data_IF_212879068337
#
_entry.id   IF_212879068337
#
_cell.length_a   1.000
_cell.length_b   1.000
_cell.length_c   1.000
_cell.angle_alpha   90.00
_cell.angle_beta   90.00
_cell.angle_gamma   90.00
#
_symmetry.space_group_name_H-M   'P 1'
#
loop_
_entity.id
_entity.type
_entity.pdbx_description
1 polymer ?
#
# COMPACT_ATOMS: atom_id res chain seq x y z
N UNK A 1 54.75 11.91 -6.54
CA UNK A 1 54.08 10.55 -5.56
C UNK A 1 52.50 11.26 -6.28
N UNK A 2 51.83 10.22 -6.68
CA UNK A 2 50.51 10.56 -7.35
C UNK A 2 49.74 9.62 -6.06
N UNK A 3 49.62 9.91 -5.52
CA UNK A 3 48.10 9.29 -4.45
C UNK A 3 46.82 8.89 -4.94
N UNK A 4 46.82 8.17 -5.58
CA UNK A 4 45.70 7.27 -5.82
C UNK A 4 45.05 7.09 -4.91
N UNK A 5 43.55 7.84 -4.55
CA UNK A 5 42.94 7.48 -3.77
C UNK A 5 41.64 6.12 -4.26
N UNK A 6 42.16 5.29 -4.50
CA UNK A 6 40.82 3.90 -4.40
C UNK A 6 39.91 3.84 -3.77
N UNK A 7 38.72 4.91 -4.37
CA UNK A 7 37.31 4.95 -3.81
C UNK A 7 36.44 2.79 -4.35
N UNK A 8 37.38 2.09 -2.87
CA UNK A 8 36.15 0.60 -3.11
C UNK A 8 34.67 1.08 -2.71
N UNK A 9 34.11 1.08 -4.06
CA UNK A 9 32.87 1.39 -4.57
C UNK A 9 31.95 0.15 -3.93
N UNK A 10 31.58 -0.27 -2.85
CA UNK A 10 30.57 -0.70 -2.39
C UNK A 10 29.06 -0.63 -2.86
N UNK A 11 29.07 -1.38 -4.27
CA UNK A 11 27.52 -1.12 -4.73
C UNK A 11 26.86 -2.36 -3.84
N UNK A 12 26.21 -1.95 -2.62
CA UNK A 12 25.38 -2.63 -1.95
C UNK A 12 24.15 -2.70 -2.81
N UNK A 13 23.45 -3.57 -3.84
CA UNK A 13 22.46 -3.88 -4.38
C UNK A 13 21.69 -3.18 -3.14
N UNK A 14 21.38 -2.40 -2.82
CA UNK A 14 19.61 -1.85 -1.79
C UNK A 14 18.92 -2.98 -2.22
N UNK A 15 18.84 -4.03 -1.31
CA UNK A 15 17.76 -5.09 -1.93
C UNK A 15 16.22 -4.64 -1.42
N UNK A 16 15.38 -4.46 -2.04
CA UNK A 16 14.05 -3.90 -0.97
C UNK A 16 13.08 -5.49 -0.81
N UNK A 17 13.31 -5.63 0.16
CA UNK A 17 12.81 -6.73 0.77
C UNK A 17 11.56 -6.64 0.66
N UNK A 18 10.25 -7.56 0.24
CA UNK A 18 9.21 -8.20 0.23
C UNK A 18 8.48 -9.37 0.67
N UNK A 19 7.78 -9.17 1.74
CA UNK A 19 7.30 -10.39 2.34
C UNK A 19 5.78 -10.58 1.81
N UNK A 20 5.38 -11.41 1.28
CA UNK A 20 4.60 -12.07 0.66
C UNK A 20 4.12 -13.53 1.46
N UNK A 21 2.68 -13.23 1.89
CA UNK A 21 2.22 -14.13 2.58
C UNK A 21 0.69 -14.82 1.89
N UNK A 22 0.35 -16.38 2.29
CA UNK A 22 -0.40 -17.00 2.23
C UNK A 22 -1.20 -17.62 2.53
N UNK A 23 -2.41 -17.67 2.96
CA UNK A 23 -3.75 -18.32 3.53
C UNK A 23 -4.27 -18.91 2.64
N UNK A 24 -4.15 -20.34 2.91
CA UNK A 24 -4.80 -21.13 1.42
C UNK A 24 -5.27 -23.05 2.63
N UNK A 25 -6.71 -23.08 1.37
CA UNK A 25 -7.06 -24.31 1.87
C UNK A 25 -6.73 -25.12 0.74
N UNK A 26 -6.55 -25.00 -0.09
CA UNK A 26 -6.36 -25.66 -2.27
C UNK A 26 -5.54 -25.27 -2.20
N UNK A 27 -4.33 -24.41 -2.27
CA UNK A 27 -3.47 -23.97 -2.69
C UNK A 27 -3.61 -22.78 -4.07
N UNK A 28 -5.12 -22.61 -3.76
CA UNK A 28 -4.62 -21.50 -5.14
C UNK A 28 -4.22 -20.03 -5.01
N UNK A 29 -4.12 -19.53 -3.61
CA UNK A 29 -3.56 -18.26 -2.86
C UNK A 29 -1.79 -18.88 -2.68
N UNK A 30 -1.39 -19.77 -2.62
CA UNK A 30 0.03 -19.91 -2.87
C UNK A 30 0.58 -19.91 -4.26
N UNK A 31 -0.03 -20.64 -4.79
CA UNK A 31 0.16 -20.28 -5.95
C UNK A 31 0.34 -18.78 -6.81
N UNK A 32 -0.64 -18.02 -6.70
CA UNK A 32 -0.63 -16.82 -6.79
C UNK A 32 0.53 -15.98 -5.65
N UNK A 33 0.51 -16.11 -4.81
CA UNK A 33 1.52 -15.43 -3.55
C UNK A 33 3.45 -15.93 -4.44
N UNK A 34 3.64 -17.24 -4.55
CA UNK A 34 4.57 -17.91 -5.66
C UNK A 34 4.58 -17.37 -6.78
N UNK A 35 3.72 -17.53 -8.01
CA UNK A 35 3.74 -16.30 -8.82
C UNK A 35 4.11 -14.68 -8.94
N UNK A 36 3.33 -13.80 -7.77
CA UNK A 36 4.16 -12.57 -7.32
C UNK A 36 5.28 -12.27 -6.55
N UNK A 37 6.40 -13.24 -6.04
CA UNK A 37 7.20 -13.72 -5.44
C UNK A 37 8.25 -13.97 -7.07
N UNK A 38 7.85 -14.77 -7.92
CA UNK A 38 8.67 -15.10 -9.18
C UNK A 38 8.73 -13.42 -10.09
N UNK A 39 7.74 -12.44 -9.68
CA UNK A 39 7.66 -11.40 -10.62
C UNK A 39 8.26 -10.27 -9.96
N UNK A 40 8.44 -10.05 -8.32
CA UNK A 40 9.07 -9.35 -8.05
C UNK A 40 10.18 -8.94 -8.18
N UNK A 41 11.44 -9.60 -8.64
CA UNK A 41 12.80 -9.52 -8.85
C UNK A 41 13.21 -8.32 -10.32
N UNK A 42 11.81 -8.64 -10.72
CA UNK A 42 11.74 -7.54 -12.15
C UNK A 42 11.62 -6.12 -12.27
N UNK A 43 11.21 -6.11 -10.83
CA UNK A 43 11.24 -4.63 -10.14
C UNK A 43 11.82 -4.19 -8.86
N UNK A 44 12.84 -5.30 -8.65
CA UNK A 44 14.23 -4.81 -8.07
C UNK A 44 13.66 -5.21 -6.95
N UNK A 45 12.72 -5.88 -6.33
CA UNK A 45 12.48 -6.47 -5.05
C UNK A 45 12.86 -7.83 -4.77
N UNK A 46 13.06 -7.95 -3.59
CA UNK A 46 13.32 -9.17 -3.27
C UNK A 46 12.31 -10.19 -2.14
N UNK A 47 11.37 -10.90 -2.87
CA UNK A 47 10.33 -11.43 -1.77
C UNK A 47 10.84 -12.54 -1.16
N UNK A 48 10.16 -13.30 -0.06
CA UNK A 48 10.22 -13.90 0.53
C UNK A 48 8.89 -14.45 0.82
N UNK A 49 8.58 -15.59 0.08
CA UNK A 49 6.96 -16.24 0.05
C UNK A 49 6.73 -17.30 1.14
N UNK A 50 5.87 -17.11 2.27
CA UNK A 50 6.06 -17.95 3.37
C UNK A 50 4.17 -17.82 3.23
N UNK A 51 3.76 -19.17 3.70
CA UNK A 51 2.82 -20.01 4.43
C UNK A 51 2.26 -18.93 5.66
N UNK A 52 1.09 -18.90 6.23
CA UNK A 52 0.82 -18.12 7.48
C UNK A 52 1.25 -18.96 8.81
N UNK A 53 1.43 -20.17 8.70
CA UNK A 53 1.48 -20.87 9.56
C UNK A 53 3.04 -20.83 9.97
N UNK A 54 4.22 -20.39 8.77
CA UNK A 54 5.37 -20.29 8.83
C UNK A 54 5.79 -18.92 9.69
N UNK A 55 4.84 -18.31 10.02
CA UNK A 55 4.88 -16.36 9.72
C UNK A 55 4.61 -16.19 11.29
N UNK A 56 5.35 -15.29 11.56
CA UNK A 56 5.00 -14.54 12.73
C UNK A 56 4.81 -13.15 13.29
N UNK A 57 3.75 -12.60 14.26
CA UNK A 57 3.35 -11.37 14.61
C UNK A 57 4.90 -10.78 14.38
N UNK A 58 5.96 -10.61 14.90
CA UNK A 58 7.07 -9.79 14.66
C UNK A 58 7.47 -9.69 13.54
N UNK A 59 7.55 -10.79 12.65
CA UNK A 59 7.39 -10.65 11.22
C UNK A 59 6.94 -9.85 10.74
N UNK A 60 5.56 -9.76 10.83
CA UNK A 60 4.90 -8.82 10.16
C UNK A 60 4.84 -7.25 10.52
N UNK A 61 5.10 -7.18 11.70
CA UNK A 61 5.60 -5.51 12.04
C UNK A 61 6.87 -4.98 11.72
N UNK A 62 8.00 -6.23 11.93
CA UNK A 62 9.15 -5.30 11.03
C UNK A 62 9.02 -5.17 9.70
N UNK A 63 8.38 -5.91 8.87
CA UNK A 63 8.18 -5.70 7.46
C UNK A 63 8.15 -4.50 6.69
N UNK A 64 8.45 -3.80 5.69
CA UNK A 64 8.20 -2.47 5.23
C UNK A 64 7.24 -2.82 4.20
N UNK A 65 7.29 -3.95 3.30
CA UNK A 65 6.41 -4.05 2.46
C UNK A 65 5.63 -5.70 2.89
N UNK A 66 4.31 -6.30 2.68
CA UNK A 66 3.77 -6.98 2.94
C UNK A 66 2.62 -7.16 1.96
N UNK A 67 2.76 -8.03 1.03
CA UNK A 67 1.78 -8.76 0.28
C UNK A 67 0.69 -9.82 0.81
N UNK A 68 -0.35 -9.76 0.71
CA UNK A 68 -1.21 -11.01 1.42
C UNK A 68 -2.07 -11.38 0.41
N UNK A 69 -1.87 -13.16 0.04
CA UNK A 69 -3.35 -13.76 -0.62
C UNK A 69 -3.82 -14.49 0.45
N UNK A 70 -5.07 -14.56 0.40
CA UNK A 70 -5.88 -15.54 1.34
C UNK A 70 -6.97 -15.77 1.11
N UNK A 71 -7.48 -17.25 0.93
CA UNK A 71 -8.68 -17.72 0.54
C UNK A 71 -9.97 -18.01 1.91
N UNK A 72 -10.80 -17.21 1.65
CA UNK A 72 -11.75 -18.09 2.39
C UNK A 72 -12.26 -19.33 2.74
N UNK A 73 -12.56 -20.14 3.73
CA UNK A 73 -12.63 -21.33 4.01
C UNK A 73 -14.32 -21.49 4.99
N UNK A 74 -15.08 -22.72 4.47
CA UNK A 74 -16.38 -22.87 5.13
C UNK A 74 -17.16 -21.73 5.51
N UNK A 75 -17.57 -21.50 6.52
CA UNK A 75 -18.76 -20.20 6.67
C UNK A 75 -18.41 -18.81 6.70
N UNK A 76 -16.78 -18.35 6.09
CA UNK A 76 -16.11 -17.63 6.54
C UNK A 76 -14.74 -17.10 7.24
N UNK A 77 -14.43 -18.68 7.59
CA UNK A 77 -13.77 -19.02 8.39
C UNK A 77 -12.07 -18.77 7.46
N UNK A 78 -11.04 -18.77 8.34
CA UNK A 78 -9.94 -18.62 7.97
C UNK A 78 -9.67 -20.11 7.47
N UNK A 79 -8.55 -20.14 6.43
CA UNK A 79 -8.14 -21.39 5.91
C UNK A 79 -6.95 -21.70 7.24
N UNK A 80 -6.95 -23.48 7.42
CA UNK A 80 -6.22 -24.05 8.27
C UNK A 80 -4.88 -23.33 8.44
N UNK A 81 -4.11 -23.06 7.65
CA UNK A 81 -2.47 -22.61 7.84
C UNK A 81 -2.69 -20.97 7.93
N UNK A 82 -3.81 -19.92 8.17
CA UNK A 82 -3.81 -19.29 8.44
C UNK A 82 -4.23 -18.91 10.24
N UNK A 83 -5.04 -19.47 10.80
CA UNK A 83 -5.60 -19.64 12.28
C UNK A 83 -4.80 -19.14 13.34
N UNK A 84 -4.01 -19.70 13.17
CA UNK A 84 -3.01 -19.79 14.08
C UNK A 84 -2.32 -18.02 14.09
N UNK A 85 -2.09 -18.13 13.10
CA UNK A 85 -1.59 -16.60 13.13
C UNK A 85 -2.41 -15.20 13.07
N UNK A 86 -3.87 -15.84 12.21
CA UNK A 86 -4.92 -14.63 12.83
C UNK A 86 -5.29 -14.72 14.07
N UNK A 87 -5.19 -15.59 14.86
CA UNK A 87 -5.47 -15.98 16.65
C UNK A 87 -4.42 -15.06 17.09
N UNK A 88 -3.46 -15.04 16.38
CA UNK A 88 -1.50 -14.54 17.35
C UNK A 88 -2.01 -12.73 17.21
N UNK A 89 -2.30 -12.42 15.95
CA UNK A 89 -2.22 -10.80 15.44
C UNK A 89 -3.65 -10.18 16.45
N UNK A 90 -4.47 -10.92 16.63
CA UNK A 90 -6.00 -10.31 17.26
C UNK A 90 -5.88 -10.49 18.45
N UNK A 91 -4.79 -11.18 19.65
CA UNK A 91 -3.88 -10.99 20.69
C UNK A 91 -3.33 -10.54 21.65
N UNK A 92 -2.98 -9.61 20.40
CA UNK A 92 -1.89 -8.45 20.46
C UNK A 92 -2.74 -7.30 20.58
N UNK A 93 -3.14 -6.65 21.80
CA UNK A 93 -3.43 -5.41 21.52
C UNK A 93 -2.79 -4.42 21.29
N UNK A 94 -1.62 -4.17 21.60
CA UNK A 94 -0.13 -3.11 21.25
C UNK A 94 0.45 -3.29 19.72
N UNK A 95 -0.27 -4.38 19.53
CA UNK A 95 0.38 -4.53 17.91
C UNK A 95 0.37 -2.88 16.95
N UNK A 96 1.26 -2.60 16.55
CA UNK A 96 1.61 -1.55 15.29
C UNK A 96 1.99 -2.09 14.16
N UNK A 97 0.94 -1.42 13.25
CA UNK A 97 1.99 -1.64 11.79
C UNK A 97 1.89 -0.42 11.31
N UNK A 98 2.35 0.53 12.03
CA UNK A 98 2.91 1.47 11.20
C UNK A 98 4.29 1.76 11.03
N UNK A 99 4.13 2.12 9.42
CA UNK A 99 5.47 2.12 8.12
C UNK A 99 4.97 0.54 7.63
N UNK A 100 4.26 -0.23 7.85
CA UNK A 100 3.96 -1.33 6.88
C UNK A 100 2.89 -0.90 5.90
N UNK A 101 3.83 -1.15 4.43
CA UNK A 101 2.73 -0.79 2.94
C UNK A 101 2.04 -2.11 2.79
N UNK A 102 1.29 -2.42 2.49
CA UNK A 102 0.47 -3.58 2.07
C UNK A 102 -0.77 -3.30 0.95
N UNK A 103 -0.94 -4.70 0.60
CA UNK A 103 -2.34 -4.72 -0.45
C UNK A 103 -2.74 -6.61 -0.17
N UNK A 104 -4.06 -6.38 -0.16
CA UNK A 104 -4.14 -7.91 0.12
C UNK A 104 -5.21 -8.26 -1.24
N UNK A 105 -4.94 -9.47 -1.77
CA UNK A 105 -5.97 -10.37 -2.63
C UNK A 105 -6.47 -11.20 -1.89
N UNK A 106 -7.62 -11.28 -1.97
CA UNK A 106 -8.63 -12.32 -1.46
C UNK A 106 -9.60 -13.61 -2.19
N UNK A 107 -9.50 -14.57 -1.81
CA UNK A 107 -10.19 -15.53 -2.70
C UNK A 107 -11.32 -15.93 -2.18
N UNK A 108 -12.60 -16.08 -3.14
CA UNK A 108 -13.77 -16.61 -2.26
C UNK A 108 -14.67 -17.35 -3.24
N UNK A 109 -15.62 -17.32 -3.02
CA UNK A 109 -16.89 -17.91 -4.58
C UNK A 109 -18.33 -17.22 -3.61
N UNK A 110 -18.70 -16.51 -4.76
CA UNK A 110 -19.78 -15.39 -4.00
C UNK A 110 -21.15 -16.76 -4.28
N UNK A 111 -20.87 -17.69 -4.19
CA UNK A 111 -22.18 -18.39 -4.50
C UNK A 111 -22.60 -18.65 -2.51
N UNK A 112 -21.52 -17.97 -2.20
CA UNK A 112 -21.26 -17.94 -0.36
C UNK A 112 -21.57 -16.92 -0.12
N UNK A 113 -22.29 -16.53 0.86
CA UNK A 113 -22.89 -15.39 1.94
C UNK A 113 -21.33 -14.68 2.53
N UNK A 114 -20.41 -15.27 3.28
CA UNK A 114 -19.48 -14.59 3.59
C UNK A 114 -18.57 -14.39 2.44
N UNK A 115 -18.64 -14.54 1.21
CA UNK A 115 -17.38 -14.45 0.18
C UNK A 115 -16.38 -13.16 0.55
N UNK A 116 -15.50 -13.78 -0.05
CA UNK A 116 -13.78 -13.22 0.69
C UNK A 116 -13.67 -12.68 2.12
N UNK A 117 -14.06 -13.50 3.01
CA UNK A 117 -14.54 -12.60 4.20
C UNK A 117 -12.85 -12.65 5.11
N UNK A 118 -12.48 -14.17 4.70
CA UNK A 118 -11.14 -14.13 5.44
C UNK A 118 -9.95 -12.64 4.72
N UNK A 119 -10.06 -12.45 3.55
CA UNK A 119 -9.28 -11.41 2.91
C UNK A 119 -9.52 -10.07 3.32
N UNK A 120 -10.86 -9.91 3.77
CA UNK A 120 -11.73 -8.89 4.27
C UNK A 120 -11.05 -8.51 5.76
N UNK A 121 -11.42 -9.72 6.67
CA UNK A 121 -10.89 -9.28 7.99
C UNK A 121 -9.02 -9.04 7.88
N UNK A 122 -8.51 -9.57 6.85
CA UNK A 122 -6.91 -9.05 7.05
C UNK A 122 -6.73 -7.90 6.52
N UNK A 123 -7.12 -7.27 5.76
CA UNK A 123 -7.33 -6.00 4.83
C UNK A 123 -7.48 -4.66 6.20
N UNK A 124 -8.77 -4.97 6.89
CA UNK A 124 -9.57 -4.34 7.85
C UNK A 124 -8.25 -4.43 9.35
N UNK A 125 -7.90 -5.35 9.38
CA UNK A 125 -7.00 -5.63 10.27
C UNK A 125 -5.54 -4.71 10.23
N UNK A 126 -4.76 -5.02 9.29
CA UNK A 126 -3.75 -3.91 8.79
C UNK A 126 -4.00 -2.41 9.05
N UNK A 127 -5.04 -2.17 8.11
CA UNK A 127 -5.90 -0.90 8.51
C UNK A 127 -5.62 -0.17 10.25
N UNK A 128 -6.29 -0.81 10.28
CA UNK A 128 -7.13 -0.55 11.92
C UNK A 128 -5.53 -0.49 12.94
N UNK A 129 -4.45 -1.39 12.58
CA UNK A 129 -3.40 -1.14 13.36
C UNK A 129 -2.34 -0.45 12.72
N UNK A 130 -2.20 0.64 12.05
CA UNK A 130 -1.84 1.64 11.10
C UNK A 130 -1.04 1.56 10.22
N UNK A 131 -1.10 0.42 9.20
CA UNK A 131 -0.55 0.19 8.16
C UNK A 131 -1.10 1.11 6.94
N UNK A 132 -0.70 0.97 6.22
CA UNK A 132 -0.26 2.24 4.70
C UNK A 132 -1.33 1.07 3.54
N UNK A 133 -2.36 0.85 3.02
CA UNK A 133 -2.76 0.06 1.98
C UNK A 133 -2.62 0.89 0.86
N UNK A 134 -1.28 0.24 0.08
CA UNK A 134 -0.70 0.96 -1.37
C UNK A 134 -1.54 0.58 -2.31
N UNK A 135 -2.39 -0.34 -2.34
CA UNK A 135 -3.46 -0.58 -3.21
C UNK A 135 -4.50 -1.81 -3.11
N UNK A 136 -5.97 -1.09 -3.24
CA UNK A 136 -7.34 -1.67 -2.87
C UNK A 136 -7.05 -3.03 -2.89
N UNK A 137 -7.60 -3.78 -2.12
CA UNK A 137 -8.19 -4.90 -1.73
C UNK A 137 -8.66 -5.59 -2.82
N UNK A 138 -8.13 -6.74 -3.60
CA UNK A 138 -9.02 -7.20 -5.01
C UNK A 138 -9.46 -8.46 -4.45
N UNK A 139 -11.26 -8.54 -4.16
CA UNK A 139 -11.84 -9.59 -4.13
C UNK A 139 -12.47 -10.39 -5.47
N UNK A 140 -11.38 -11.70 -5.01
CA UNK A 140 -11.51 -12.50 -6.55
C UNK A 140 -12.67 -13.53 -6.19
N UNK A 141 -13.41 -14.27 -6.89
CA UNK A 141 -14.13 -15.35 -7.37
C UNK A 141 -13.75 -16.36 -8.33
N UNK A 142 -14.47 -17.10 -8.26
CA UNK A 142 -14.12 -18.97 -8.75
C UNK A 142 -12.70 -18.39 -9.99
N UNK A 143 -13.33 -17.58 -10.99
CA UNK A 143 -12.66 -16.91 -12.44
C UNK A 143 -11.61 -15.92 -12.14
N UNK A 144 -10.18 -16.61 -10.80
CA UNK A 144 -9.21 -15.12 -10.17
C UNK A 144 -8.42 -15.00 -10.81
N UNK A 145 -7.78 -16.37 -11.95
CA UNK A 145 -6.63 -16.32 -12.74
C UNK A 145 -6.39 -14.09 -13.44
N UNK A 146 -7.15 -13.83 -14.03
CA UNK A 146 -7.39 -12.58 -14.52
C UNK A 146 -7.52 -11.75 -13.51
N UNK A 147 -8.06 -11.39 -12.42
CA UNK A 147 -8.04 -9.97 -11.40
C UNK A 147 -6.41 -10.64 -10.46
N UNK A 148 -6.44 -11.83 -9.87
CA UNK A 148 -4.97 -12.22 -9.53
C UNK A 148 -3.55 -11.23 -10.11
N UNK A 149 -3.43 -11.47 -11.41
CA UNK A 149 -2.79 -10.87 -12.67
C UNK A 149 -2.80 -9.04 -12.63
N UNK A 150 -3.48 -9.21 -12.61
CA UNK A 150 -3.80 -7.38 -12.87
C UNK A 150 -3.56 -7.08 -11.58
N UNK A 151 -3.76 -7.56 -10.23
CA UNK A 151 -3.44 -6.83 -8.98
C UNK A 151 -1.72 -7.18 -8.38
N UNK A 152 -1.07 -8.21 -9.12
CA UNK A 152 0.39 -8.77 -9.14
C UNK A 152 0.95 -7.35 -9.76
N UNK A 153 0.73 -7.32 -11.02
CA UNK A 153 0.72 -6.09 -11.93
C UNK A 153 0.75 -4.98 -11.48
N UNK A 154 0.13 -4.66 -10.83
CA UNK A 154 -0.33 -3.09 -10.25
C UNK A 154 0.28 -2.66 -8.86
N UNK A 155 0.43 -3.85 -8.05
CA UNK A 155 1.14 -4.01 -6.71
C UNK A 155 2.46 -4.27 -6.66
N UNK A 156 3.00 -4.92 -7.45
CA UNK A 156 4.58 -4.77 -7.19
C UNK A 156 5.12 -3.89 -7.79
N UNK A 157 5.33 -2.79 -8.66
CA UNK A 157 5.83 -1.31 -8.63
C UNK A 157 5.50 -0.58 -7.52
N UNK A 158 4.47 -0.73 -7.39
CA UNK A 158 4.07 0.55 -6.17
C UNK A 158 5.12 -0.07 -4.99
N UNK A 159 4.75 -1.11 -4.42
CA UNK A 159 5.87 -2.03 -3.24
C UNK A 159 7.51 -1.84 -3.75
N UNK A 160 8.01 -1.52 -4.87
CA UNK A 160 9.21 -1.24 -5.52
C UNK A 160 9.72 0.52 -4.68
N UNK A 161 8.29 1.45 -5.04
CA UNK A 161 8.23 2.53 -4.73
C UNK A 161 8.53 3.38 -3.44
N UNK A 162 8.36 1.75 -2.81
CA UNK A 162 8.13 2.32 -0.83
C UNK A 162 8.72 2.84 -0.60
N UNK A 163 9.20 4.08 0.17
CA UNK A 163 10.69 4.18 0.79
C UNK A 163 11.13 3.10 1.97
N UNK A 164 11.87 2.92 1.94
CA UNK A 164 12.67 2.06 3.51
C UNK A 164 13.17 2.99 4.01
N UNK A 165 12.04 3.48 5.40
CA UNK A 165 12.30 3.94 6.75
C UNK A 165 13.66 3.80 7.27
N UNK A 166 14.80 2.77 6.92
CA UNK A 166 15.65 2.35 7.75
C UNK A 166 17.09 3.26 7.28
N UNK A 167 16.45 4.42 6.54
CA UNK A 167 17.97 5.00 5.97
C UNK A 167 18.05 6.38 6.69
N UNK A 168 16.95 6.96 7.65
CA UNK A 168 17.40 8.03 8.33
C UNK A 168 18.54 7.80 9.45
N UNK A 169 18.49 6.64 9.98
CA UNK A 169 19.05 6.34 11.54
C UNK A 169 20.64 6.57 11.44
N UNK A 170 21.35 6.34 10.18
CA UNK A 170 22.56 6.16 10.18
C UNK A 170 23.53 7.40 9.69
N UNK A 171 22.49 8.55 9.19
CA UNK A 171 23.57 9.80 8.84
C UNK A 171 23.39 11.08 9.73
N UNK A 172 23.17 10.65 11.45
CA UNK A 172 22.86 11.72 12.33
C UNK A 172 24.19 11.33 13.57
N UNK A 173 25.09 10.65 13.15
CA UNK A 173 25.83 10.42 14.06
C UNK A 173 27.10 10.68 14.22
N UNK A 174 27.48 11.41 13.00
CA UNK A 174 29.14 11.88 12.98
C UNK A 174 28.92 13.57 12.75
N UNK A 175 28.60 13.94 14.26
CA UNK A 175 28.88 15.24 14.25
C UNK A 175 28.40 15.98 15.61
N UNK A 176 28.99 15.94 16.59
CA UNK A 176 28.52 16.92 17.78
C UNK A 176 29.36 16.54 18.92
N UNK A 177 30.92 17.18 18.84
CA UNK A 177 31.43 17.70 19.99
C UNK A 177 31.19 19.24 20.52
N UNK A 178 30.18 19.43 20.86
CA UNK A 178 30.43 21.00 21.92
C UNK A 178 29.49 21.61 22.65
N UNK A 179 29.73 21.35 24.05
CA UNK A 179 28.95 21.85 25.01
C UNK A 179 29.26 23.21 25.18
N UNK A 180 28.58 24.30 25.66
CA UNK A 180 28.03 24.55 26.70
C UNK A 180 26.88 25.49 27.18
N UNK A 181 26.06 25.55 28.41
CA UNK A 181 25.29 26.27 29.04
C UNK A 181 23.88 26.83 29.28
N UNK A 182 23.27 25.97 30.10
CA UNK A 182 21.99 26.44 30.95
C UNK A 182 21.86 27.98 30.68
N UNK A 183 20.67 28.17 30.62
CA UNK A 183 19.79 29.15 31.40
C UNK A 183 18.16 29.21 31.28
N UNK A 184 17.54 29.25 32.32
CA UNK A 184 16.03 29.70 32.96
C UNK A 184 15.22 30.31 31.96
N UNK A 185 14.53 28.96 32.48
CA UNK A 185 12.48 29.09 32.31
C UNK A 185 11.59 30.28 32.68
N UNK A 186 10.71 30.89 32.47
CA UNK A 186 9.78 30.56 32.54
C UNK A 186 8.46 29.84 32.01
N UNK A 187 7.76 29.43 32.74
CA UNK A 187 6.28 29.09 32.25
C UNK A 187 5.31 29.66 31.95
N UNK A 188 4.25 29.42 31.20
CA UNK A 188 2.76 29.15 31.47
C UNK A 188 1.88 29.01 29.83
N UNK A 189 1.40 27.73 29.81
CA UNK A 189 0.22 28.16 29.64
C UNK A 189 -0.70 26.77 28.75
N UNK A 190 -1.29 26.30 29.11
CA UNK A 190 -1.91 25.04 28.26
C UNK A 190 -2.59 25.71 26.87
N UNK A 191 -2.95 25.34 25.99
CA UNK A 191 -3.78 25.07 25.01
C UNK A 191 -3.69 24.08 23.87
N UNK A 192 -4.71 23.67 23.95
CA UNK A 192 -5.17 22.00 23.50
C UNK A 192 -4.78 22.21 21.64
N UNK A 193 -4.06 20.76 21.44
CA UNK A 193 -3.45 20.66 20.27
C UNK A 193 -4.88 19.90 19.77
N UNK A 194 -5.22 19.88 18.75
CA UNK A 194 -6.81 19.31 17.93
C UNK A 194 -5.53 19.07 16.90
N UNK A 195 -6.10 17.75 16.35
CA UNK A 195 -5.30 16.49 15.18
C UNK A 195 -5.44 17.49 14.29
N UNK A 196 -4.33 18.09 13.34
CA UNK A 196 -4.39 19.05 12.07
C UNK A 196 -3.06 18.07 11.26
N UNK A 197 -2.51 17.08 11.21
CA UNK A 197 -1.24 16.73 10.28
C UNK A 197 -1.38 15.99 9.25
N UNK A 198 -3.15 15.34 8.47
CA UNK A 198 -3.49 14.92 7.56
C UNK A 198 -3.60 16.42 6.14
N UNK A 199 -4.19 17.17 7.35
CA UNK A 199 -5.03 18.61 5.95
C UNK A 199 -3.41 19.19 5.77
N UNK A 200 -2.47 19.43 6.20
CA UNK A 200 -1.64 20.19 5.89
C UNK A 200 -0.93 19.33 4.74
N UNK A 201 -0.68 18.23 4.51
CA UNK A 201 0.20 17.45 3.37
C UNK A 201 -0.87 17.62 2.09
N UNK A 202 -2.35 17.65 2.00
CA UNK A 202 -2.93 17.66 0.96
C UNK A 202 -3.04 19.30 0.65
N UNK A 203 -2.81 20.22 1.54
CA UNK A 203 -3.19 21.89 1.61
C UNK A 203 -1.64 22.38 0.54
N UNK A 204 -0.32 21.53 0.68
CA UNK A 204 0.51 21.50 0.24
C UNK A 204 0.78 21.25 -0.98
N UNK A 205 0.25 20.31 -1.09
CA UNK A 205 0.31 19.82 -2.56
C UNK A 205 -0.79 20.02 -3.52
N UNK A 206 -2.11 20.64 -2.76
CA UNK A 206 -2.99 21.88 -3.68
C UNK A 206 -2.64 22.89 -4.12
N UNK A 207 -1.60 23.65 -3.21
CA UNK A 207 -0.78 24.92 -3.38
C UNK A 207 0.17 24.51 -4.80
N UNK A 208 0.92 23.72 -4.98
CA UNK A 208 1.67 23.91 -6.29
C UNK A 208 0.86 23.89 -7.25
N UNK A 209 0.17 25.38 -7.61
CA UNK A 209 -0.38 26.14 -8.68
C UNK A 209 -1.15 25.07 -9.79
N UNK A 210 -1.49 24.21 -9.56
CA UNK A 210 -2.40 23.38 -10.98
C UNK A 210 -3.50 22.15 -10.11
N UNK A 211 -4.50 22.89 -10.09
CA UNK A 211 -5.79 22.17 -9.47
C UNK A 211 -6.80 20.86 -10.23
N UNK A 212 -6.21 20.61 -11.73
CA UNK A 212 -7.15 20.63 -12.48
C UNK A 212 -7.15 18.78 -12.27
N UNK A 213 -8.40 18.49 -12.47
CA UNK A 213 -8.42 16.70 -12.27
C UNK A 213 -8.95 16.44 -13.83
N UNK A 214 -8.65 15.61 -14.38
CA UNK A 214 -9.41 14.98 -15.69
C UNK A 214 -9.38 13.87 -15.34
N UNK A 215 -10.97 13.36 -15.72
CA UNK A 215 -11.83 11.97 -15.27
C UNK A 215 -12.48 11.54 -16.62
N UNK A 216 -11.72 10.20 -17.34
CA UNK A 216 -11.93 9.63 -18.24
C UNK A 216 -12.95 8.43 -18.18
N UNK A 217 -14.09 8.51 -18.31
CA UNK A 217 -14.91 7.64 -18.62
C UNK A 217 -15.09 6.31 -19.80
N UNK A 218 -15.20 5.09 -20.02
CA UNK A 218 -16.18 4.26 -20.76
C UNK A 218 -16.84 3.70 -20.68
N UNK A 219 -18.55 3.71 -20.79
CA UNK A 219 -19.78 3.39 -20.46
C UNK A 219 -20.50 2.86 -21.68
N UNK A 220 -20.81 1.83 -21.49
CA UNK A 220 -22.25 1.44 -22.55
C UNK A 220 -23.45 1.23 -21.75
N UNK A 221 -23.57 1.33 -21.04
CA UNK A 221 -24.74 1.99 -19.85
C UNK A 221 -24.89 2.94 -19.08
N UNK A 222 -23.51 4.02 -19.52
CA UNK A 222 -24.25 4.96 -18.86
C UNK A 222 -23.58 5.18 -17.22
N UNK A 223 -23.41 4.19 -16.58
CA UNK A 223 -23.37 4.06 -15.07
C UNK A 223 -21.29 4.40 -14.89
N UNK A 224 -20.83 4.53 -15.61
CA UNK A 224 -19.49 4.80 -15.64
C UNK A 224 -19.26 6.68 -15.80
N UNK A 225 -20.26 7.25 -16.79
CA UNK A 225 -20.36 8.48 -16.83
C UNK A 225 -21.16 9.61 -15.57
N UNK A 226 -22.23 8.17 -14.89
CA UNK A 226 -22.35 9.01 -13.90
C UNK A 226 -21.91 9.31 -12.66
N UNK A 227 -21.18 7.86 -12.49
CA UNK A 227 -20.15 8.52 -11.52
C UNK A 227 -18.89 9.02 -11.98
N UNK A 228 -18.50 9.21 -13.03
CA UNK A 228 -17.53 10.33 -13.32
C UNK A 228 -17.54 12.01 -12.60
N UNK A 229 -19.30 11.80 -13.50
CA UNK A 229 -19.69 12.97 -13.10
C UNK A 229 -20.05 13.59 -11.42
N UNK A 230 -20.22 12.16 -10.23
CA UNK A 230 -19.91 12.24 -9.14
C UNK A 230 -18.23 12.70 -9.11
N UNK A 231 -17.77 12.23 -9.05
CA UNK A 231 -16.66 11.94 -8.69
C UNK A 231 -15.87 13.66 -8.53
N UNK A 232 -15.94 14.51 -10.08
CA UNK A 232 -15.72 15.45 -10.26
C UNK A 232 -16.63 16.59 -8.95
N UNK A 233 -17.73 16.36 -9.17
CA UNK A 233 -18.95 16.93 -7.98
C UNK A 233 -18.25 17.00 -6.49
N UNK A 234 -17.32 15.73 -6.68
CA UNK A 234 -17.00 15.42 -4.75
C UNK A 234 -15.78 16.24 -4.65
N UNK A 235 -14.71 16.31 -5.84
CA UNK A 235 -13.80 16.55 -5.78
C UNK A 235 -13.55 18.51 -5.75
N UNK A 236 -14.54 19.21 -6.46
CA UNK A 236 -14.56 20.35 -6.14
C UNK A 236 -14.46 21.08 -4.57
N UNK A 237 -15.27 19.81 -3.38
CA UNK A 237 -15.20 20.60 -2.00
C UNK A 237 -13.70 20.33 -1.87
N UNK A 238 -12.54 19.45 -2.35
CA UNK A 238 -11.13 20.07 -2.20
C UNK A 238 -10.38 20.61 -2.50
N UNK A 239 -11.12 21.48 -3.78
CA UNK A 239 -10.56 22.46 -4.42
C UNK A 239 -10.08 21.68 -5.72
N UNK A 240 -10.55 20.97 -6.29
CA UNK A 240 -10.07 20.63 -7.06
C UNK A 240 -10.79 20.45 -8.37
N UNK A 241 -10.26 21.15 -9.33
CA UNK A 241 -10.98 21.73 -10.93
C UNK A 241 -11.31 20.35 -12.02
N UNK A 242 -12.08 19.66 -11.63
CA UNK A 242 -12.37 18.16 -12.42
C UNK A 242 -13.26 18.41 -13.72
N UNK A 243 -12.70 17.86 -15.25
CA UNK A 243 -13.31 17.58 -16.01
C UNK A 243 -13.14 16.14 -16.32
N UNK A 244 -15.16 16.27 -17.00
CA UNK A 244 -14.74 14.80 -17.44
C UNK A 244 -15.12 14.23 -18.97
N UNK A 245 -14.08 13.62 -19.39
CA UNK A 245 -14.36 12.89 -20.44
C UNK A 245 -15.02 12.04 -21.17
N UNK A 246 -15.51 11.25 -22.28
CA UNK A 246 -15.33 10.12 -23.06
C UNK A 246 -14.43 9.84 -23.43
N UNK A 247 -13.61 8.69 -23.15
CA UNK A 247 -12.35 8.09 -23.52
C UNK A 247 -12.69 7.66 -25.36
N UNK A 248 -13.99 7.23 -26.32
CA UNK A 248 -13.82 7.65 -27.71
C UNK A 248 -13.40 8.77 -27.96
N UNK A 249 -13.77 9.78 -27.16
CA UNK A 249 -13.00 11.29 -27.87
C UNK A 249 -12.55 11.97 -27.39
N UNK A 250 -11.53 11.30 -26.62
CA UNK A 250 -10.13 11.99 -25.61
C UNK A 250 -9.04 11.60 -26.73
N UNK A 251 -8.39 13.06 -26.78
CA UNK A 251 -7.00 12.58 -27.49
C UNK A 251 -5.88 12.15 -26.68
N UNK A 252 -5.38 10.75 -26.30
CA UNK A 252 -4.80 10.41 -25.90
C UNK A 252 -3.12 11.01 -26.11
N UNK A 253 -3.22 11.45 -26.98
CA UNK A 253 -1.62 12.23 -27.19
C UNK A 253 -1.54 12.92 -26.53
N UNK A 254 -2.66 13.77 -25.82
CA UNK A 254 -2.47 14.67 -24.94
C UNK A 254 -2.47 14.50 -23.26
N UNK A 255 -2.25 12.66 -22.99
CA UNK A 255 -2.59 12.51 -22.05
C UNK A 255 -1.33 13.12 -20.96
N UNK A 256 -0.17 13.17 -21.29
CA UNK A 256 1.15 13.98 -20.62
C UNK A 256 0.91 15.14 -20.31
N UNK A 257 0.00 16.31 -20.96
CA UNK A 257 -0.43 17.34 -20.27
C UNK A 257 -1.27 17.11 -18.98
N UNK A 258 -1.56 16.38 -18.91
CA UNK A 258 -2.87 16.46 -17.77
C UNK A 258 -1.91 15.75 -16.46
N UNK A 259 -2.17 16.55 -15.07
CA UNK A 259 -1.27 15.93 -14.15
C UNK A 259 -2.05 15.32 -13.13
N UNK A 260 -3.28 14.99 -12.96
CA UNK A 260 -4.14 14.25 -12.66
C UNK A 260 -5.20 13.26 -13.60
N UNK A 261 -5.15 12.29 -14.02
CA UNK A 261 -5.95 11.79 -14.67
C UNK A 261 -6.94 10.65 -13.53
N UNK A 262 -7.88 10.60 -13.81
CA UNK A 262 -8.72 9.40 -13.21
C UNK A 262 -9.80 8.48 -14.40
N UNK A 263 -9.36 7.43 -14.72
CA UNK A 263 -10.70 6.29 -15.46
C UNK A 263 -11.40 6.05 -14.79
N UNK A 264 -12.41 5.71 -15.30
CA UNK A 264 -14.02 5.08 -14.93
C UNK A 264 -14.42 4.32 -15.78
N UNK A 265 -14.09 3.03 -15.55
CA UNK A 265 -14.94 1.78 -16.93
C UNK A 265 -16.44 1.55 -16.23
#
# INVERSE_FOLDING_TARGET
MERVVQLSGVTMSDSLPLLILYGSQSGNSEEIAVQAGKEAASHGLTATVKGMDETSVTEISTSNRVLICCSTWGDGEQPDNAEELWEAVNADADLSLEGVSYSVLALGDTSYDLFCESGKEWDNFFESRGATRIYQRVDCDVDYEEPAKIWIDSTLPLMAAVESSLVEIIATDASLESEPKLDEVPSSSNEEIADNNSDMALDSFLEAGDRSLTVLFGSQSGNSEELASKIVKESSKYGLSGTVYDMDGFDFNSLSNHKRVLIVC
#
